data_IF_557361228108
#
_entry.id   IF_557361228108
#
_cell.length_a   1.000
_cell.length_b   1.000
_cell.length_c   1.000
_cell.angle_alpha   90.00
_cell.angle_beta   90.00
_cell.angle_gamma   90.00
#
_symmetry.space_group_name_H-M   'P 1'
#
loop_
_entity.id
_entity.type
_entity.pdbx_description
1 polymer ?
#
# COMPACT_ATOMS: atom_id res chain seq x y z
N UNK A 1 -16.63 -0.79 81.29
CA UNK A 1 -16.46 -2.33 80.33
C UNK A 1 -15.99 -2.05 79.36
N UNK A 2 -14.91 -2.89 78.85
CA UNK A 2 -13.49 -3.31 78.53
C UNK A 2 -13.00 -2.33 77.53
N UNK A 3 -11.77 -1.66 77.73
CA UNK A 3 -11.09 -0.97 77.24
C UNK A 3 -9.65 -2.21 76.45
N UNK A 4 -10.19 -2.61 75.23
CA UNK A 4 -9.10 -3.26 74.40
C UNK A 4 -7.74 -2.85 73.63
N UNK A 5 -6.78 -2.98 74.49
CA UNK A 5 -5.57 -2.34 74.08
C UNK A 5 -4.67 -3.33 72.63
N UNK A 6 -4.97 -3.47 71.63
CA UNK A 6 -4.36 -4.08 70.65
C UNK A 6 -2.73 -3.64 70.43
N UNK A 7 -2.05 -4.69 71.21
CA UNK A 7 -0.53 -4.03 70.63
C UNK A 7 -0.50 -4.77 69.61
N UNK A 8 0.00 -4.00 68.18
CA UNK A 8 0.59 -4.32 67.27
C UNK A 8 2.13 -4.31 67.24
N UNK A 9 2.60 -5.28 67.46
CA UNK A 9 4.61 -5.36 67.21
C UNK A 9 5.16 -5.32 65.66
N UNK A 10 4.92 -4.51 65.11
CA UNK A 10 5.34 -4.44 63.68
C UNK A 10 6.81 -5.64 63.54
N UNK A 11 6.43 -6.49 63.34
CA UNK A 11 7.85 -6.98 63.13
C UNK A 11 9.10 -6.44 61.84
N UNK A 12 10.04 -5.72 62.30
CA UNK A 12 10.97 -5.17 61.09
C UNK A 12 12.21 -5.65 60.48
N UNK A 13 12.01 -6.89 60.38
CA UNK A 13 12.73 -8.14 59.77
C UNK A 13 12.01 -7.67 57.98
N UNK A 14 10.77 -7.77 57.58
CA UNK A 14 10.47 -7.80 56.49
C UNK A 14 11.04 -6.20 55.53
N UNK A 15 11.33 -5.30 56.26
CA UNK A 15 11.69 -4.00 55.38
C UNK A 15 13.31 -3.92 55.08
N UNK A 16 14.21 -4.96 55.73
CA UNK A 16 15.40 -5.26 54.97
C UNK A 16 15.53 -5.65 53.66
N UNK A 17 14.52 -6.70 53.18
CA UNK A 17 14.38 -7.43 51.93
C UNK A 17 13.44 -6.55 50.67
N UNK A 18 12.91 -5.41 51.31
CA UNK A 18 11.72 -4.38 50.34
C UNK A 18 13.32 -3.13 49.92
N UNK A 19 14.00 -3.34 50.87
CA UNK A 19 15.14 -2.08 50.59
C UNK A 19 16.10 -2.65 49.33
N UNK A 20 16.56 -3.90 49.77
CA UNK A 20 17.41 -4.67 48.80
C UNK A 20 16.92 -4.75 47.76
N UNK A 21 15.93 -4.97 47.43
CA UNK A 21 14.85 -5.42 46.34
C UNK A 21 14.98 -3.87 45.48
N UNK A 22 14.45 -2.76 46.30
CA UNK A 22 14.14 -1.53 45.77
C UNK A 22 15.83 -1.18 44.90
N UNK A 23 17.01 -1.65 46.07
CA UNK A 23 18.24 -0.92 45.96
C UNK A 23 18.92 -2.01 44.24
N UNK A 24 18.17 -3.29 44.59
CA UNK A 24 18.75 -4.27 43.08
C UNK A 24 17.94 -3.17 41.88
N UNK A 25 16.44 -3.09 41.89
CA UNK A 25 15.81 -2.65 41.19
C UNK A 25 16.52 -1.31 40.48
N UNK A 26 16.96 -0.46 41.27
CA UNK A 26 17.12 0.93 41.11
C UNK A 26 19.02 0.80 40.27
N UNK A 27 19.33 -0.48 41.04
CA UNK A 27 21.44 -0.86 40.29
C UNK A 27 20.51 -1.66 38.74
N UNK A 28 19.60 -2.10 38.47
CA UNK A 28 19.58 -2.54 37.31
C UNK A 28 19.09 -1.48 36.47
N UNK A 29 18.28 -0.12 36.86
CA UNK A 29 18.19 0.84 36.01
C UNK A 29 19.02 1.64 35.45
N UNK A 30 20.08 1.86 36.21
CA UNK A 30 21.30 2.42 36.16
C UNK A 30 22.20 1.99 35.31
N UNK A 31 22.38 0.78 35.06
CA UNK A 31 23.17 0.25 34.35
C UNK A 31 22.40 -0.50 32.57
N UNK A 32 21.92 0.53 32.34
CA UNK A 32 21.63 0.38 30.74
C UNK A 32 22.26 1.58 29.68
N UNK A 33 23.16 -0.05 29.13
CA UNK A 33 24.02 0.06 28.61
C UNK A 33 23.30 1.02 26.86
N UNK A 34 24.05 1.97 26.21
CA UNK A 34 23.26 2.87 25.44
C UNK A 34 23.48 2.18 23.87
N UNK A 35 22.85 1.88 23.87
CA UNK A 35 22.53 0.55 22.51
C UNK A 35 22.49 1.53 21.15
N UNK A 36 23.69 1.56 20.64
CA UNK A 36 23.96 2.56 19.34
C UNK A 36 23.07 1.42 18.41
N UNK A 37 22.19 1.44 17.86
CA UNK A 37 21.69 1.20 16.79
C UNK A 37 21.89 2.20 15.22
N UNK A 38 22.76 1.37 14.47
CA UNK A 38 23.00 1.68 13.16
C UNK A 38 21.83 2.06 12.46
N UNK A 39 21.81 3.56 12.10
CA UNK A 39 20.43 4.62 11.55
C UNK A 39 20.75 4.22 10.08
N UNK A 40 19.85 3.09 9.25
CA UNK A 40 20.37 3.45 7.55
C UNK A 40 18.93 4.03 7.14
N UNK A 41 18.59 5.03 6.13
CA UNK A 41 18.42 5.72 5.70
C UNK A 41 18.46 6.29 4.38
N UNK A 42 18.13 5.26 2.88
CA UNK A 42 18.02 6.16 1.63
C UNK A 42 17.72 6.59 1.26
N UNK A 43 17.89 7.28 0.22
CA UNK A 43 16.46 8.15 -0.81
C UNK A 43 17.00 7.71 -2.75
N UNK A 44 16.78 6.92 -3.43
CA UNK A 44 17.27 6.70 -4.53
C UNK A 44 15.90 7.40 -5.51
N UNK A 45 16.27 8.50 -6.54
CA UNK A 45 15.53 9.06 -7.01
C UNK A 45 16.22 8.87 -8.78
N UNK A 46 15.07 9.17 -9.77
CA UNK A 46 13.79 8.88 -9.77
C UNK A 46 13.11 7.31 -9.48
N UNK A 47 12.24 7.40 -8.71
CA UNK A 47 11.57 5.88 -8.03
C UNK A 47 11.28 4.92 -9.20
N UNK A 48 10.51 5.71 -10.40
CA UNK A 48 10.00 4.86 -11.34
C UNK A 48 10.46 5.48 -12.89
N UNK A 49 11.04 4.45 -13.75
CA UNK A 49 11.34 4.81 -14.63
C UNK A 49 10.75 4.42 -15.69
N UNK A 50 9.80 4.79 -16.73
CA UNK A 50 9.20 4.11 -17.83
C UNK A 50 10.07 4.73 -19.28
N UNK A 51 9.78 3.31 -19.86
CA UNK A 51 10.81 3.73 -21.22
C UNK A 51 10.46 2.87 -22.39
N UNK A 52 10.15 4.02 -23.43
CA UNK A 52 9.42 3.24 -24.56
C UNK A 52 11.06 3.38 -25.56
N UNK A 53 11.23 1.91 -26.04
CA UNK A 53 12.26 2.19 -27.03
C UNK A 53 12.49 1.07 -27.98
N UNK A 54 13.27 1.13 -29.06
CA UNK A 54 13.31 0.09 -30.25
C UNK A 54 14.41 -0.81 -29.96
N UNK A 55 14.17 -1.87 -30.55
CA UNK A 55 15.74 -2.79 -30.25
C UNK A 55 17.02 -2.29 -31.24
N UNK A 56 18.12 -2.38 -30.67
CA UNK A 56 19.58 -2.05 -30.88
C UNK A 56 19.38 -0.47 -30.42
N UNK A 57 19.29 -0.20 -29.40
CA UNK A 57 19.43 1.32 -28.98
C UNK A 57 19.72 1.15 -27.51
N UNK A 58 20.00 2.41 -27.34
CA UNK A 58 20.77 2.55 -25.94
C UNK A 58 20.23 3.68 -25.25
N UNK A 59 19.83 3.63 -24.01
CA UNK A 59 19.81 5.30 -23.25
C UNK A 59 20.54 5.25 -22.03
N UNK A 60 20.62 6.30 -21.71
CA UNK A 60 21.60 6.60 -20.39
C UNK A 60 20.86 7.68 -19.41
N UNK A 61 20.45 6.83 -18.34
CA UNK A 61 19.54 7.62 -17.52
C UNK A 61 20.46 7.97 -15.86
N UNK A 62 20.17 9.41 -15.54
CA UNK A 62 21.15 9.53 -14.25
C UNK A 62 20.05 9.48 -12.79
N UNK A 63 20.49 8.40 -11.77
CA UNK A 63 19.80 7.64 -10.90
C UNK A 63 20.72 9.13 -9.96
N UNK A 64 19.89 9.59 -8.60
CA UNK A 64 20.44 10.03 -7.85
C UNK A 64 20.61 8.93 -6.42
N UNK A 65 21.06 8.29 -5.80
CA UNK A 65 21.50 7.79 -4.38
C UNK A 65 21.59 8.90 -3.33
N UNK A 66 21.13 9.20 -2.66
CA UNK A 66 21.53 10.21 -0.74
C UNK A 66 21.18 8.95 0.00
N UNK A 67 22.60 9.35 0.89
CA UNK A 67 22.68 8.45 2.28
C UNK A 67 22.46 9.52 3.30
N UNK A 68 20.79 9.46 4.26
CA UNK A 68 20.47 10.27 5.16
C UNK A 68 20.60 9.63 6.49
N UNK A 69 21.35 8.76 6.57
CA UNK A 69 21.31 8.27 8.02
C UNK A 69 23.05 7.73 8.07
N UNK A 70 23.61 7.07 8.99
CA UNK A 70 25.05 6.41 8.97
C UNK A 70 25.57 6.02 7.72
N UNK A 71 27.34 6.31 8.30
CA UNK A 71 27.86 6.62 6.96
C UNK A 71 27.82 4.79 6.85
N UNK A 72 27.71 4.27 5.42
CA UNK A 72 27.56 2.68 5.12
C UNK A 72 28.34 2.49 3.50
N UNK A 73 28.81 1.12 3.77
CA UNK A 73 29.14 0.32 2.55
C UNK A 73 27.82 0.53 1.60
N UNK A 74 27.47 0.38 0.27
CA UNK A 74 26.27 -0.09 -0.69
C UNK A 74 26.53 -0.65 -2.15
N UNK A 75 26.15 -1.62 -2.25
CA UNK A 75 26.02 -2.61 -3.24
C UNK A 75 24.70 -2.33 -4.50
N UNK A 76 25.48 -1.72 -5.53
CA UNK A 76 24.21 -1.77 -6.51
C UNK A 76 23.69 -3.00 -7.26
N UNK A 77 22.61 -2.48 -7.49
CA UNK A 77 22.19 -4.60 -8.36
C UNK A 77 20.77 -4.09 -9.46
N UNK A 78 20.85 -5.19 -10.13
CA UNK A 78 19.44 -4.92 -10.99
C UNK A 78 18.89 -5.94 -10.91
N UNK A 79 17.59 -6.18 -10.58
CA UNK A 79 17.56 -7.47 -10.83
C UNK A 79 15.65 -7.40 -11.46
N UNK A 80 15.39 -8.59 -11.76
CA UNK A 80 13.87 -8.52 -12.65
C UNK A 80 12.83 -8.75 -11.59
N UNK A 81 11.57 -7.93 -12.10
CA UNK A 81 10.90 -8.11 -10.95
C UNK A 81 9.63 -8.68 -11.83
N UNK A 82 8.59 -9.28 -10.87
CA UNK A 82 6.98 -9.62 -11.62
C UNK A 82 5.99 -8.77 -10.76
N UNK A 83 4.58 -8.77 -11.12
CA UNK A 83 3.56 -8.66 -9.94
C UNK A 83 3.40 -9.91 -9.27
N UNK A 84 3.15 -9.72 -8.21
CA UNK A 84 3.04 -10.59 -6.82
C UNK A 84 1.93 -11.04 -6.55
N UNK A 85 0.95 -9.51 -6.81
CA UNK A 85 -0.44 -9.41 -6.38
C UNK A 85 -1.34 -8.02 -6.68
N UNK A 86 -2.35 -7.73 -6.43
CA UNK A 86 -3.66 -7.03 -7.66
C UNK A 86 -3.97 -5.75 -6.81
N UNK A 87 -2.33 -5.39 -5.77
CA UNK A 87 -2.66 -4.70 -4.73
C UNK A 87 -1.14 -3.72 -5.56
N UNK A 88 -0.59 -3.77 -6.54
CA UNK A 88 0.74 -3.44 -7.04
C UNK A 88 2.51 -3.63 -6.16
N UNK A 89 1.88 -4.77 -5.48
CA UNK A 89 3.42 -5.69 -4.99
C UNK A 89 3.65 -6.26 -6.18
N UNK A 90 5.27 -5.96 -5.99
CA UNK A 90 6.18 -6.82 -6.92
C UNK A 90 7.11 -8.19 -6.35
N UNK A 91 7.41 -9.46 -6.92
CA UNK A 91 8.06 -9.89 -6.58
C UNK A 91 9.31 -9.78 -6.96
N UNK A 92 10.27 -9.27 -6.26
CA UNK A 92 12.00 -9.02 -6.84
C UNK A 92 12.47 -10.39 -7.09
N UNK A 93 13.03 -10.81 -8.21
CA UNK A 93 13.81 -12.29 -8.49
C UNK A 93 14.85 -12.23 -8.02
N UNK A 94 15.55 -13.53 -7.84
CA UNK A 94 16.90 -13.33 -6.72
C UNK A 94 18.00 -12.87 -7.72
N UNK A 95 17.91 -13.27 -8.86
CA UNK A 95 18.83 -13.67 -9.93
C UNK A 95 18.34 -12.57 -10.79
N UNK A 96 19.68 -11.79 -11.82
CA UNK A 96 19.15 -11.56 -12.73
C UNK A 96 19.08 -12.51 -13.96
N UNK A 97 18.46 -12.21 -14.71
CA UNK A 97 17.20 -13.08 -16.28
C UNK A 97 17.02 -11.94 -17.17
N UNK A 98 16.82 -11.71 -18.53
CA UNK A 98 16.64 -11.78 -19.42
C UNK A 98 17.41 -10.78 -20.33
N UNK A 99 16.85 -10.09 -21.48
CA UNK A 99 18.12 -9.84 -22.41
C UNK A 99 18.18 -8.57 -22.56
N UNK A 100 17.77 -6.93 -21.50
CA UNK A 100 17.58 -5.69 -21.61
C UNK A 100 19.32 -6.02 -20.63
N UNK A 101 20.50 -5.31 -21.54
CA UNK A 101 21.43 -5.30 -20.62
C UNK A 101 21.23 -4.33 -20.37
N UNK A 102 22.77 -4.13 -19.07
CA UNK A 102 22.99 -3.02 -17.94
C UNK A 102 24.03 -2.66 -17.47
N UNK A 103 25.01 -1.63 -17.82
CA UNK A 103 25.92 -1.06 -17.24
C UNK A 103 26.35 0.16 -16.10
N UNK A 104 26.73 0.54 -15.75
CA UNK A 104 26.88 2.17 -15.15
C UNK A 104 27.77 2.74 -16.02
N UNK A 105 28.18 3.92 -16.39
CA UNK A 105 29.12 4.72 -17.02
C UNK A 105 30.13 5.48 -16.11
N UNK A 106 29.74 5.19 -14.85
CA UNK A 106 30.54 5.90 -13.58
C UNK A 106 32.15 5.67 -13.40
N UNK A 107 33.18 6.00 -13.29
CA UNK A 107 34.17 5.33 -13.38
C UNK A 107 35.13 4.72 -12.18
N UNK A 108 33.60 5.24 -10.88
CA UNK A 108 33.97 4.97 -9.33
C UNK A 108 33.20 3.52 -9.22
N UNK A 109 32.23 3.68 -9.41
CA UNK A 109 31.11 1.92 -9.54
C UNK A 109 31.00 1.22 -10.57
N UNK A 110 30.35 0.35 -9.79
CA UNK A 110 30.52 -0.69 -10.82
C UNK A 110 29.28 -1.71 -10.34
N UNK A 111 28.33 -2.34 -11.01
CA UNK A 111 27.47 -3.59 -10.29
C UNK A 111 27.92 -4.30 -9.51
N UNK A 112 27.14 -4.82 -8.69
CA UNK A 112 27.54 -6.04 -7.51
C UNK A 112 28.67 -5.74 -6.82
N UNK A 113 29.45 -4.48 -6.83
CA UNK A 113 30.43 -4.18 -6.28
C UNK A 113 30.57 -2.93 -5.16
N UNK A 114 30.71 -3.26 -3.77
CA UNK A 114 30.62 -2.55 -3.11
C UNK A 114 31.40 -1.12 -2.71
N UNK A 115 30.51 -0.25 -2.93
CA UNK A 115 31.23 1.21 -2.52
C UNK A 115 30.66 2.01 -1.21
N UNK A 116 31.34 2.91 -0.76
CA UNK A 116 31.33 3.82 0.59
C UNK A 116 30.53 4.59 0.43
N UNK A 117 29.19 5.12 1.33
CA UNK A 117 28.27 6.61 0.77
C UNK A 117 27.98 6.79 2.18
N UNK A 118 28.94 8.45 2.30
CA UNK A 118 29.16 8.92 3.65
C UNK A 118 27.62 9.92 3.85
N UNK A 119 27.62 9.93 5.58
CA UNK A 119 26.11 10.17 5.69
C UNK A 119 26.36 11.75 4.86
N UNK A 120 24.77 12.10 5.04
CA UNK A 120 24.39 13.05 4.21
C UNK A 120 25.05 13.56 2.61
N UNK A 121 25.50 12.39 2.02
CA UNK A 121 25.85 12.48 1.01
C UNK A 121 25.18 11.98 -0.48
N UNK A 122 25.30 12.62 -1.68
CA UNK A 122 25.02 11.93 -2.51
C UNK A 122 25.50 11.14 -3.80
N UNK A 123 25.37 9.93 -4.29
CA UNK A 123 25.92 9.27 -5.63
C UNK A 123 25.22 9.88 -6.83
N UNK A 124 25.68 10.03 -8.09
CA UNK A 124 24.97 9.51 -9.30
C UNK A 124 25.48 8.88 -9.75
N UNK A 125 24.28 7.83 -10.05
CA UNK A 125 24.55 6.60 -10.94
C UNK A 125 24.03 7.00 -12.10
N UNK A 126 25.17 6.66 -13.35
CA UNK A 126 24.67 7.10 -14.63
C UNK A 126 24.44 6.05 -15.43
N UNK A 127 23.10 5.00 -15.47
CA UNK A 127 22.43 3.82 -15.51
C UNK A 127 22.87 3.96 -17.11
N UNK A 128 23.36 3.00 -18.04
CA UNK A 128 23.31 3.00 -19.27
C UNK A 128 22.34 1.80 -19.18
N UNK A 129 21.31 1.27 -19.93
CA UNK A 129 20.17 0.62 -20.65
C UNK A 129 20.42 0.45 -21.94
N UNK A 130 20.75 -1.15 -22.41
CA UNK A 130 21.34 -1.59 -23.96
C UNK A 130 19.83 -2.64 -24.18
N UNK A 131 18.95 -2.32 -25.35
CA UNK A 131 18.47 -3.17 -25.89
C UNK A 131 18.83 -3.97 -27.61
N UNK A 132 19.15 -5.48 -26.93
CA UNK A 132 19.79 -6.26 -28.20
C UNK A 132 18.98 -6.02 -29.25
N UNK A 133 19.81 -5.84 -30.80
CA UNK A 133 18.98 -5.89 -31.81
C UNK A 133 17.85 -7.10 -31.88
N UNK A 134 17.89 -8.49 -31.70
CA UNK A 134 17.24 -9.58 -31.60
C UNK A 134 16.35 -10.38 -30.40
N UNK A 135 15.69 -8.93 -30.22
CA UNK A 135 14.77 -8.92 -28.86
C UNK A 135 13.11 -9.10 -29.39
N UNK A 136 12.27 -9.83 -28.80
CA UNK A 136 10.62 -9.39 -28.98
C UNK A 136 10.09 -8.66 -28.41
N UNK A 137 9.43 -7.88 -29.59
CA UNK A 137 8.48 -6.54 -28.52
C UNK A 137 7.51 -7.35 -27.31
N UNK A 138 7.58 -6.18 -26.56
CA UNK A 138 6.92 -6.59 -25.33
C UNK A 138 7.47 -6.04 -24.22
N UNK A 139 6.45 -6.14 -23.15
CA UNK A 139 7.28 -5.38 -21.46
C UNK A 139 8.83 -6.27 -20.75
N UNK A 140 9.56 -5.35 -20.22
CA UNK A 140 10.58 -6.20 -19.19
C UNK A 140 10.91 -5.36 -18.04
N UNK A 141 11.02 -6.02 -17.06
CA UNK A 141 10.61 -5.05 -15.72
C UNK A 141 11.82 -5.80 -14.70
N UNK A 142 12.76 -4.40 -14.35
CA UNK A 142 13.45 -4.77 -13.66
C UNK A 142 13.71 -3.37 -12.52
N UNK A 143 14.39 -3.58 -11.52
CA UNK A 143 14.81 -2.63 -10.23
C UNK A 143 16.23 -2.85 -10.14
N UNK A 144 16.49 -1.40 -10.45
CA UNK A 144 17.70 -0.98 -9.60
C UNK A 144 17.69 -0.30 -8.03
N UNK A 145 18.61 -1.38 -7.68
CA UNK A 145 18.52 -1.63 -5.79
C UNK A 145 19.82 -0.95 -5.49
N UNK A 146 19.74 -0.22 -4.17
CA UNK A 146 20.80 -0.10 -3.44
C UNK A 146 20.82 -0.90 -1.98
N UNK A 147 21.46 -1.79 -2.11
CA UNK A 147 21.58 -2.82 -0.46
C UNK A 147 22.65 -2.03 0.28
N UNK A 148 21.96 -2.34 1.21
CA UNK A 148 23.50 -1.97 2.74
C UNK A 148 24.05 -2.93 3.18
N UNK A 149 25.27 -3.13 2.78
CA UNK A 149 25.86 -4.18 3.80
C UNK A 149 26.20 -3.82 4.94
N UNK A 150 25.55 -4.66 5.70
CA UNK A 150 26.15 -4.72 7.19
C UNK A 150 27.29 -4.44 7.72
N UNK A 151 28.13 -4.13 8.40
CA UNK A 151 29.83 -4.13 9.07
C UNK A 151 29.88 -5.58 9.40
N UNK A 152 31.07 -6.06 8.90
CA UNK A 152 31.25 -7.72 9.20
C UNK A 152 31.37 -7.82 10.69
N UNK A 153 30.97 -8.60 11.86
CA UNK A 153 30.78 -9.06 12.70
C UNK A 153 32.31 -8.71 13.71
N UNK A 154 32.40 -8.15 14.45
CA UNK A 154 33.61 -8.30 16.04
C UNK A 154 32.67 -9.60 16.60
N UNK A 155 33.76 -10.44 16.64
CA UNK A 155 33.32 -11.73 17.51
C UNK A 155 32.78 -11.32 18.97
N UNK A 156 31.92 -11.42 19.77
CA UNK A 156 31.64 -11.41 21.14
C UNK A 156 30.69 -9.91 21.39
N UNK A 157 30.17 -9.16 20.50
CA UNK A 157 29.53 -8.21 20.23
C UNK A 157 28.53 -8.28 19.93
N UNK A 158 26.63 -8.52 20.64
CA UNK A 158 25.78 -8.66 19.92
C UNK A 158 24.80 -7.39 19.46
N UNK A 159 25.56 -7.64 17.95
CA UNK A 159 24.95 -5.96 17.33
C UNK A 159 24.05 -6.43 16.11
N UNK A 160 22.57 -5.83 16.62
CA UNK A 160 21.53 -5.27 15.84
C UNK A 160 21.82 -5.56 14.73
N UNK A 161 21.78 -6.33 13.53
CA UNK A 161 21.97 -5.79 11.87
C UNK A 161 21.09 -5.93 11.08
N UNK A 162 20.79 -4.20 10.32
CA UNK A 162 19.96 -4.35 9.76
C UNK A 162 20.60 -4.40 8.32
N UNK A 163 20.01 -4.78 7.58
CA UNK A 163 20.11 -4.77 5.73
C UNK A 163 19.08 -3.85 5.22
N UNK A 164 18.94 -2.88 5.14
CA UNK A 164 18.61 -2.34 4.21
C UNK A 164 18.45 -2.17 2.65
N UNK A 165 17.30 -2.36 1.55
CA UNK A 165 17.33 -1.99 0.73
C UNK A 165 16.20 -1.28 0.19
N UNK A 166 16.68 0.11 -0.88
CA UNK A 166 15.58 0.83 -1.70
C UNK A 166 15.93 0.66 -2.95
N UNK A 167 14.88 0.61 -3.90
CA UNK A 167 14.63 0.19 -5.28
C UNK A 167 14.32 1.32 -5.86
N UNK A 168 14.67 2.06 -7.46
CA UNK A 168 14.15 2.54 -8.11
C UNK A 168 13.09 1.04 -9.52
N UNK A 169 11.70 1.09 -9.79
CA UNK A 169 11.46 0.51 -11.02
C UNK A 169 12.08 0.86 -12.28
N UNK A 170 12.26 -0.16 -12.99
CA UNK A 170 12.38 0.35 -14.17
C UNK A 170 11.08 -0.45 -15.51
N UNK A 171 10.56 -0.03 -16.31
CA UNK A 171 9.97 -0.68 -16.84
C UNK A 171 10.04 0.22 -18.41
N UNK A 172 10.18 -1.63 -19.07
CA UNK A 172 11.14 -1.19 -20.71
C UNK A 172 9.91 -1.87 -21.44
N UNK A 173 9.50 -0.91 -22.28
CA UNK A 173 8.53 -1.42 -23.79
C UNK A 173 9.36 -1.28 -24.52
N UNK A 174 9.36 -2.41 -25.34
CA UNK A 174 10.27 -2.42 -26.55
C UNK A 174 9.39 -2.88 -27.81
N UNK A 175 9.64 -2.17 -28.20
CA UNK A 175 8.58 -2.27 -29.84
C UNK A 175 9.24 -2.02 -31.34
N UNK A 176 9.75 -2.31 -32.26
CA UNK A 176 10.01 -1.94 -33.59
C UNK A 176 8.84 -0.85 -33.99
N UNK A 177 7.68 -1.27 -34.19
CA UNK A 177 6.64 -0.64 -34.56
C UNK A 177 6.12 0.14 -33.80
N UNK A 178 6.27 0.94 -32.77
CA UNK A 178 5.77 1.11 -32.30
C UNK A 178 3.90 0.81 -31.74
N UNK A 179 3.68 -0.26 -31.89
CA UNK A 179 2.62 -0.69 -31.51
C UNK A 179 2.53 -1.16 -29.92
N UNK A 180 1.35 -1.15 -29.23
CA UNK A 180 1.36 -2.01 -27.84
C UNK A 180 0.39 -3.01 -27.93
N UNK A 181 0.51 -4.02 -27.50
CA UNK A 181 -0.66 -4.97 -27.55
C UNK A 181 -1.22 -4.86 -26.26
N UNK A 182 -2.34 -3.88 -26.12
CA UNK A 182 -3.19 -3.74 -24.61
C UNK A 182 -4.68 -4.52 -24.67
N UNK A 183 -4.75 -5.57 -23.82
CA UNK A 183 -5.97 -5.68 -24.15
C UNK A 183 -6.44 -6.30 -22.13
N UNK A 184 -7.22 -4.65 -21.76
CA UNK A 184 -7.60 -4.35 -20.65
C UNK A 184 -8.96 -5.31 -20.54
N UNK A 185 -9.29 -5.47 -19.15
CA UNK A 185 -11.00 -5.86 -18.61
C UNK A 185 -11.31 -5.53 -17.62
N UNK A 186 -12.67 -5.23 -17.10
CA UNK A 186 -12.56 -4.98 -15.70
C UNK A 186 -13.01 -6.76 -15.00
N UNK A 187 -11.86 -6.97 -14.16
CA UNK A 187 -12.20 -8.41 -13.58
C UNK A 187 -13.08 -7.78 -12.51
N UNK A 188 -13.00 -7.00 -11.38
CA UNK A 188 -14.40 -6.74 -10.49
C UNK A 188 -14.72 -5.22 -10.43
N UNK A 189 -16.29 -4.93 -10.62
CA UNK A 189 -16.72 -3.72 -10.09
C UNK A 189 -18.08 -3.77 -9.22
N UNK A 190 -17.73 -3.80 -8.82
CA UNK A 190 -18.90 -4.36 -7.24
C UNK A 190 -18.76 -2.70 -5.70
N UNK A 191 -19.94 -3.57 -4.88
CA UNK A 191 -20.17 -2.89 -3.90
C UNK A 191 -19.47 -4.28 -2.78
N UNK A 192 -18.69 -3.42 -1.54
CA UNK A 192 -18.71 -4.67 -0.55
C UNK A 192 -19.74 -4.54 0.82
N UNK A 193 -19.90 -5.53 1.34
CA UNK A 193 -20.45 -5.56 2.62
C UNK A 193 -22.31 -5.36 2.52
N UNK A 194 -22.73 -4.51 3.13
CA UNK A 194 -24.34 -4.49 2.99
C UNK A 194 -25.44 -5.49 3.21
N UNK A 195 -26.40 -5.84 3.58
CA UNK A 195 -27.25 -6.71 3.56
C UNK A 195 -27.15 -7.25 1.86
N UNK A 196 -27.08 -8.62 1.74
CA UNK A 196 -27.11 -9.51 0.51
C UNK A 196 -28.77 -10.04 0.50
N UNK A 197 -29.18 -9.69 -0.55
CA UNK A 197 -30.25 -10.83 -0.38
C UNK A 197 -30.38 -11.29 -2.21
N UNK A 198 -30.42 -12.39 -2.16
CA UNK A 198 -29.74 -13.83 -3.74
C UNK A 198 -28.29 -13.16 -3.92
N UNK A 199 -28.06 -13.10 -5.67
CA UNK A 199 -26.95 -13.26 -6.27
C UNK A 199 -26.24 -11.69 -6.04
N UNK A 200 -27.07 -10.87 -6.34
CA UNK A 200 -27.11 -9.56 -6.88
C UNK A 200 -27.46 -8.02 -6.43
N UNK A 201 -28.26 -8.76 -5.05
CA UNK A 201 -28.58 -7.41 -4.31
C UNK A 201 -28.40 -6.92 -3.21
N UNK A 202 -27.52 -5.70 -3.29
CA UNK A 202 -26.78 -5.30 -1.88
C UNK A 202 -27.82 -4.11 -1.53
N UNK A 203 -28.66 -4.11 -0.26
CA UNK A 203 -29.05 -3.49 0.40
C UNK A 203 -27.24 -2.41 1.47
N UNK A 204 -27.71 -1.28 1.87
CA UNK A 204 -27.09 -0.22 3.06
C UNK A 204 -28.26 0.47 3.80
N UNK A 205 -27.91 0.55 4.88
CA UNK A 205 -27.95 1.68 5.51
C UNK A 205 -27.97 3.15 4.86
N UNK A 206 -29.09 4.14 5.10
CA UNK A 206 -28.69 5.35 4.25
C UNK A 206 -27.65 5.87 4.62
N UNK A 207 -27.21 5.99 6.36
CA UNK A 207 -25.96 6.65 7.12
C UNK A 207 -24.92 5.75 6.72
N UNK A 208 -24.58 4.33 5.94
CA UNK A 208 -23.55 4.01 5.92
C UNK A 208 -22.67 4.18 4.62
N UNK A 209 -21.38 4.42 4.99
CA UNK A 209 -20.34 3.89 3.55
C UNK A 209 -19.90 2.81 2.85
N UNK A 210 -20.76 3.28 2.08
CA UNK A 210 -20.91 2.23 0.63
C UNK A 210 -18.77 2.00 0.09
N UNK A 211 -18.48 0.88 0.33
CA UNK A 211 -16.92 0.65 -0.12
C UNK A 211 -17.16 0.05 -1.39
N UNK A 212 -16.44 0.35 -2.46
CA UNK A 212 -16.40 0.07 -4.12
C UNK A 212 -15.49 -0.64 -4.09
N UNK A 213 -15.47 -1.74 -5.00
CA UNK A 213 -14.21 -2.45 -5.83
C UNK A 213 -13.74 -2.36 -7.05
N UNK A 214 -13.00 -1.95 -7.97
CA UNK A 214 -12.56 -1.35 -9.32
C UNK A 214 -11.42 -2.39 -9.39
N UNK A 215 -11.24 -3.81 -10.07
CA UNK A 215 -10.26 -4.18 -10.37
C UNK A 215 -10.34 -4.36 -12.24
N UNK A 216 -9.15 -4.22 -12.20
CA UNK A 216 -9.05 -4.21 -13.94
C UNK A 216 -7.77 -5.75 -13.89
N UNK A 217 -7.97 -6.09 -15.21
CA UNK A 217 -7.07 -7.26 -15.55
C UNK A 217 -6.01 -6.73 -16.74
N UNK A 218 -4.92 -6.93 -16.72
CA UNK A 218 -4.30 -6.65 -18.40
C UNK A 218 -4.08 -7.60 -18.86
N UNK A 219 -4.42 -8.71 -20.03
CA UNK A 219 -4.39 -9.54 -20.21
C UNK A 219 -3.65 -9.27 -22.03
N UNK A 220 -2.83 -8.06 -22.21
CA UNK A 220 -1.92 -7.74 -23.06
C UNK A 220 -0.77 -8.09 -22.82
N UNK A 221 0.51 -8.07 -23.76
CA UNK A 221 1.58 -8.27 -23.18
C UNK A 221 2.35 -7.01 -22.92
N UNK A 222 1.55 -5.58 -22.94
CA UNK A 222 2.59 -4.37 -22.36
C UNK A 222 1.75 -3.89 -21.40
N UNK A 223 2.15 -3.51 -20.43
CA UNK A 223 1.99 -2.58 -19.07
C UNK A 223 0.89 -1.52 -19.66
N UNK A 224 -0.36 -0.90 -19.17
CA UNK A 224 -1.15 -0.25 -19.27
C UNK A 224 -1.25 0.47 -17.76
N UNK A 225 -1.95 1.59 -18.29
CA UNK A 225 -1.92 2.70 -17.71
C UNK A 225 -3.31 3.39 -17.28
N UNK A 226 -4.53 2.98 -16.76
CA UNK A 226 -5.50 3.50 -16.59
C UNK A 226 -6.29 4.68 -16.36
N UNK A 227 -6.85 5.22 -16.89
CA UNK A 227 -7.42 7.01 -16.70
C UNK A 227 -9.17 6.55 -16.73
N UNK A 228 -9.31 7.40 -16.26
CA UNK A 228 -11.29 7.37 -16.22
C UNK A 228 -11.69 7.67 -14.75
N UNK A 229 -12.68 7.87 -14.99
CA UNK A 229 -13.91 8.02 -13.57
C UNK A 229 -14.87 7.06 -13.21
N UNK A 230 -15.39 6.85 -11.71
CA UNK A 230 -16.49 5.98 -11.24
C UNK A 230 -17.65 7.07 -11.52
N UNK A 231 -18.02 6.87 -11.64
CA UNK A 231 -20.29 7.88 -11.86
C UNK A 231 -20.76 7.29 -11.20
N UNK A 232 -21.22 8.06 -9.81
CA UNK A 232 -22.83 7.44 -9.33
C UNK A 232 -23.31 8.23 -9.61
N UNK A 233 -25.08 7.63 -9.74
CA UNK A 233 -26.16 8.37 -10.30
C UNK A 233 -27.14 7.78 -9.55
N UNK A 234 -28.19 8.49 -8.81
CA UNK A 234 -29.57 8.26 -7.97
C UNK A 234 -30.49 8.34 -8.71
N UNK A 235 -31.85 7.84 -7.78
CA UNK A 235 -32.94 7.77 -8.58
C UNK A 235 -33.79 9.69 -8.38
N UNK A 236 -33.06 10.11 -7.64
CA UNK A 236 -33.79 11.97 -7.29
C UNK A 236 -32.69 12.71 -8.29
N UNK A 237 -31.86 12.45 -8.64
CA UNK A 237 -31.22 13.29 -9.87
C UNK A 237 -29.74 13.57 -9.58
N UNK A 238 -29.44 12.99 -8.23
CA UNK A 238 -28.33 12.97 -7.54
C UNK A 238 -27.13 12.23 -8.53
N UNK A 239 -26.06 13.20 -8.86
CA UNK A 239 -24.82 12.52 -9.20
C UNK A 239 -23.44 12.80 -8.81
N UNK A 240 -22.50 11.91 -8.83
CA UNK A 240 -21.36 12.47 -8.43
C UNK A 240 -20.11 11.69 -9.44
N UNK A 241 -18.61 12.18 -9.25
CA UNK A 241 -17.94 11.41 -9.80
C UNK A 241 -16.99 10.99 -9.48
N UNK A 242 -15.57 10.12 -9.51
CA UNK A 242 -14.58 10.44 -9.10
C UNK A 242 -13.90 9.85 -10.00
N UNK A 243 -12.40 10.28 -9.93
CA UNK A 243 -11.75 9.88 -10.33
C UNK A 243 -10.36 9.24 -10.31
N UNK A 244 -10.27 8.20 -11.09
CA UNK A 244 -9.45 7.01 -11.15
C UNK A 244 -8.05 7.71 -10.85
N UNK A 245 -7.16 7.08 -9.99
CA UNK A 245 -5.89 7.42 -9.98
C UNK A 245 -4.89 6.65 -10.73
N UNK A 246 -4.53 7.42 -11.25
CA UNK A 246 -3.43 6.74 -12.74
C UNK A 246 -2.60 5.92 -11.92
N UNK A 247 -2.06 4.41 -12.10
CA UNK A 247 -1.11 3.27 -11.86
C UNK A 247 -0.69 2.29 -12.75
N UNK A 248 0.50 2.15 -12.94
CA UNK A 248 0.76 1.10 -13.48
C UNK A 248 0.31 -0.63 -13.75
N UNK A 249 -0.54 -1.20 -14.73
CA UNK A 249 -0.83 -2.67 -14.48
C UNK A 249 0.34 -3.03 -15.60
N UNK A 250 0.79 -3.90 -15.00
CA UNK A 250 2.12 -4.69 -15.78
C UNK A 250 1.72 -5.73 -16.71
N UNK A 251 2.16 -6.32 -17.23
CA UNK A 251 1.76 -7.34 -18.73
C UNK A 251 1.11 -8.27 -18.07
N UNK A 252 0.05 -8.82 -18.93
CA UNK A 252 -0.37 -10.14 -17.94
C UNK A 252 -0.93 -10.42 -16.35
N UNK A 253 -1.19 -8.89 -15.37
CA UNK A 253 -1.23 -8.67 -14.44
C UNK A 253 -2.41 -8.39 -14.25
N UNK A 254 -2.85 -8.54 -12.72
CA UNK A 254 -4.61 -7.61 -12.32
C UNK A 254 -4.32 -6.31 -11.69
N UNK A 255 -4.73 -5.21 -11.29
CA UNK A 255 -4.74 -4.18 -10.46
C UNK A 255 -6.24 -3.59 -10.11
N UNK A 256 -6.39 -3.74 -8.72
CA UNK A 256 -7.30 -3.19 -7.67
C UNK A 256 -6.69 -1.28 -8.06
N UNK A 257 -7.95 -0.97 -8.47
CA UNK A 257 -7.84 1.01 -8.63
C UNK A 257 -8.07 1.52 -7.35
N UNK A 258 -6.88 2.87 -6.83
CA UNK A 258 -7.87 3.59 -6.14
C UNK A 258 -8.42 4.77 -7.10
N UNK A 259 -9.10 5.55 -6.11
CA UNK A 259 -10.30 6.79 -6.82
C UNK A 259 -10.27 7.72 -5.78
N UNK A 260 -10.20 9.32 -6.49
CA UNK A 260 -10.65 10.79 -5.43
C UNK A 260 -11.87 10.58 -4.83
N UNK A 261 -12.31 10.77 -3.79
CA UNK A 261 -11.16 11.20 -2.58
C UNK A 261 -10.18 10.30 -1.78
N UNK A 262 -10.54 8.87 -2.37
CA UNK A 262 -10.20 7.79 -1.52
C UNK A 262 -8.60 7.66 -0.72
N UNK A 263 -7.90 8.50 -1.61
CA UNK A 263 -6.47 8.69 -0.68
C UNK A 263 -6.48 9.18 0.27
N UNK A 264 -7.47 9.62 0.86
CA UNK A 264 -7.89 10.62 2.22
C UNK A 264 -8.71 9.70 3.36
N UNK A 265 -8.93 8.24 2.87
CA UNK A 265 -9.47 7.21 3.67
C UNK A 265 -8.24 6.67 4.78
N UNK A 266 -8.05 7.94 6.01
CA UNK A 266 -7.57 7.37 7.36
C UNK A 266 -7.77 5.92 7.66
N UNK A 267 -7.32 4.54 7.33
CA UNK A 267 -7.68 3.25 8.20
C UNK A 267 -6.80 3.46 9.45
N UNK A 268 -6.05 4.67 9.79
CA UNK A 268 -4.97 4.46 11.06
C UNK A 268 -6.04 4.63 12.35
N UNK A 269 -7.06 4.75 12.43
CA UNK A 269 -8.14 5.44 13.56
C UNK A 269 -9.10 4.41 13.51
N UNK A 270 -8.45 3.52 14.32
CA UNK A 270 -9.66 2.09 14.48
C UNK A 270 -9.72 1.00 13.33
N UNK A 271 -9.24 -0.15 13.78
CA UNK A 271 -10.37 -1.61 12.99
C UNK A 271 -11.72 -1.59 12.78
N UNK A 272 -12.11 -1.04 13.62
CA UNK A 272 -13.72 -0.88 13.87
C UNK A 272 -14.48 -0.64 12.58
N UNK A 273 -13.88 -0.07 11.65
CA UNK A 273 -14.98 0.09 10.77
C UNK A 273 -14.86 -0.77 9.69
N UNK A 274 -15.92 -1.63 9.20
CA UNK A 274 -15.95 -2.82 8.34
C UNK A 274 -15.33 -2.37 7.01
N UNK A 275 -15.98 -1.30 6.51
CA UNK A 275 -15.17 -0.83 5.32
C UNK A 275 -13.74 -0.68 5.02
N UNK A 276 -12.89 -0.56 6.33
CA UNK A 276 -11.65 -0.47 6.47
C UNK A 276 -11.04 -1.70 6.27
N UNK A 277 -11.87 -3.18 6.45
CA UNK A 277 -10.95 -4.19 6.67
C UNK A 277 -10.65 -4.58 5.24
N UNK A 278 -10.74 -4.19 4.35
CA UNK A 278 -10.92 -4.63 2.91
C UNK A 278 -10.68 -3.61 2.09
N UNK A 279 -9.55 -4.36 1.03
CA UNK A 279 -8.81 -3.23 -0.09
C UNK A 279 -9.78 -2.94 -0.99
N UNK A 280 -10.34 -1.61 -1.57
CA UNK A 280 -11.49 -1.14 -1.94
C UNK A 280 -10.68 0.06 -2.47
N UNK A 281 -11.60 0.28 -3.49
CA UNK A 281 -11.10 1.70 -4.35
C UNK A 281 -11.58 2.96 -4.43
N UNK A 282 -12.81 3.06 -3.66
CA UNK A 282 -13.55 4.37 -3.31
C UNK A 282 -14.31 3.95 -2.09
N UNK A 283 -14.68 5.03 -0.86
CA UNK A 283 -15.84 4.85 -0.12
C UNK A 283 -16.47 6.11 -0.44
N UNK A 284 -17.53 6.19 -0.63
CA UNK A 284 -18.49 7.13 -1.27
C UNK A 284 -19.01 7.44 0.72
N UNK A 285 -19.43 8.37 0.97
CA UNK A 285 -20.02 8.96 2.26
C UNK A 285 -21.53 9.50 2.08
N UNK A 286 -22.41 9.48 2.83
CA UNK A 286 -23.81 10.74 2.63
C UNK A 286 -25.00 9.74 3.02
N UNK A 287 -25.98 10.16 2.78
CA UNK A 287 -27.09 9.80 2.82
C UNK A 287 -27.61 9.60 1.41
N UNK A 288 -28.16 8.09 1.84
CA UNK A 288 -28.35 7.59 0.35
C UNK A 288 -30.36 6.62 0.48
N UNK A 289 -30.94 7.21 -0.15
CA UNK A 289 -32.24 6.19 -0.24
C UNK A 289 -32.60 5.88 -1.63
N UNK A 290 -32.73 4.81 -2.10
CA UNK A 290 -33.52 4.03 -3.04
C UNK A 290 -32.20 3.30 -4.23
N UNK A 291 -32.07 3.85 -5.12
CA UNK A 291 -31.24 2.88 -6.21
C UNK A 291 -30.46 3.83 -6.82
N UNK A 292 -28.89 3.27 -6.37
CA UNK A 292 -28.06 4.33 -6.97
C UNK A 292 -26.96 2.85 -8.12
N UNK A 293 -26.94 3.98 -9.06
CA UNK A 293 -25.96 3.22 -10.27
C UNK A 293 -24.51 3.62 -10.31
N UNK A 294 -23.37 3.04 -10.45
CA UNK A 294 -22.22 2.77 -10.37
C UNK A 294 -21.96 2.26 -11.95
N UNK A 295 -21.18 3.53 -12.55
CA UNK A 295 -21.22 3.51 -13.96
C UNK A 295 -18.62 3.58 -13.72
N UNK A 296 -18.18 2.84 -14.55
CA UNK A 296 -17.24 3.25 -15.07
C UNK A 296 -16.73 3.87 -16.49
N UNK A 297 -15.77 4.34 -17.01
CA UNK A 297 -15.56 4.52 -18.25
C UNK A 297 -13.79 4.84 -17.96
N UNK A 298 -12.89 3.51 -18.79
CA UNK A 298 -11.68 3.59 -18.52
C UNK A 298 -10.98 2.93 -19.80
N UNK A 299 -9.60 4.07 -20.05
CA UNK A 299 -9.40 4.60 -21.24
C UNK A 299 -7.61 4.42 -20.77
N UNK A 300 -6.90 3.55 -21.64
CA UNK A 300 -5.62 3.27 -21.43
C UNK A 300 -4.76 3.88 -22.28
N UNK A 301 -4.61 4.87 -23.03
CA UNK A 301 -3.74 5.87 -23.92
C UNK A 301 -4.48 6.15 -25.21
N UNK A 302 -3.89 6.53 -26.22
CA UNK A 302 -4.41 6.94 -27.77
C UNK A 302 -4.36 5.36 -28.09
N UNK A 303 -5.48 5.26 -29.02
CA UNK A 303 -5.50 4.12 -29.84
C UNK A 303 -5.91 2.59 -29.04
N UNK A 304 -6.27 2.63 -27.67
CA UNK A 304 -6.30 1.35 -26.73
C UNK A 304 -7.94 1.42 -26.52
N UNK A 305 -8.64 0.27 -26.34
CA UNK A 305 -10.20 0.13 -26.42
C UNK A 305 -10.37 0.70 -24.53
N UNK A 306 -11.76 1.26 -25.10
CA UNK A 306 -12.42 1.93 -23.78
C UNK A 306 -12.93 0.67 -23.11
N UNK A 307 -13.00 0.44 -21.90
CA UNK A 307 -13.84 -0.25 -21.41
C UNK A 307 -14.63 0.07 -20.40
N UNK A 308 -16.05 0.17 -20.13
CA UNK A 308 -17.30 -0.08 -19.56
C UNK A 308 -16.98 -1.20 -18.97
N UNK A 309 -17.78 -0.63 -17.26
CA UNK A 309 -18.14 -1.68 -16.00
C UNK A 309 -19.39 -0.45 -15.56
N UNK A 310 -19.96 -1.36 -14.94
CA UNK A 310 -22.18 -1.13 -14.14
C UNK A 310 -22.22 -1.61 -13.07
N UNK A 311 -22.14 -1.36 -12.32
CA UNK A 311 -23.30 -1.98 -10.53
C UNK A 311 -24.34 -1.33 -9.92
N UNK A 312 -24.90 -1.80 -9.28
CA UNK A 312 -25.64 -0.89 -8.61
C UNK A 312 -25.86 -1.31 -6.67
N UNK A 313 -26.46 -0.20 -6.35
CA UNK A 313 -26.83 -0.57 -4.56
C UNK A 313 -27.78 -0.04 -4.64
N UNK A 314 -28.50 -0.60 -3.55
CA UNK A 314 -30.12 0.16 -2.82
C UNK A 314 -29.21 0.50 -1.56
N UNK A 315 -29.87 1.72 -0.93
CA UNK A 315 -29.97 2.29 0.57
C UNK A 315 -31.49 2.17 1.09
N UNK A 316 -31.28 2.36 2.23
CA UNK A 316 -32.76 2.26 3.46
C UNK A 316 -32.28 2.34 4.22
N UNK A 317 -33.52 3.10 5.08
CA UNK A 317 -32.76 4.03 6.17
C UNK A 317 -33.72 3.13 7.46
N UNK A 318 -32.97 2.13 7.46
CA UNK A 318 -33.64 0.76 8.35
C UNK A 318 -33.36 1.21 10.26
N UNK A 319 -32.07 2.09 10.16
CA UNK A 319 -31.97 2.40 11.96
C UNK A 319 -32.74 3.52 12.27
N UNK A 320 -33.29 4.63 10.96
CA UNK A 320 -34.39 5.43 11.66
C UNK A 320 -36.01 4.98 11.58
N UNK A 321 -36.18 3.86 10.98
CA UNK A 321 -37.28 3.23 10.53
C UNK A 321 -38.04 2.38 11.60
N UNK A 322 -36.42 1.42 12.23
CA UNK A 322 -36.24 0.62 13.15
C UNK A 322 -36.81 1.70 14.71
N UNK A 323 -35.76 2.54 14.46
CA UNK A 323 -36.27 3.61 15.68
C UNK A 323 -37.67 3.97 15.76
N UNK A 324 -38.08 4.56 15.09
CA UNK A 324 -39.43 5.28 15.05
C UNK A 324 -40.30 4.10 15.37
N UNK A 325 -40.34 3.12 14.71
CA UNK A 325 -41.23 1.53 15.21
C UNK A 325 -41.29 1.47 16.65
N UNK A 326 -40.08 1.49 17.29
CA UNK A 326 -39.72 1.44 18.61
C UNK A 326 -40.24 2.23 19.17
N UNK A 327 -40.18 3.79 19.19
CA UNK A 327 -40.72 4.28 19.41
C UNK A 327 -42.17 4.68 19.68
N UNK A 328 -43.03 4.57 18.70
CA UNK A 328 -44.06 3.76 18.33
C UNK A 328 -44.58 2.75 19.45
N UNK A 329 -44.03 1.65 19.33
CA UNK A 329 -44.49 0.72 20.23
C UNK A 329 -44.31 0.84 21.89
N UNK A 330 -43.41 2.05 22.27
CA UNK A 330 -43.20 2.17 23.79
C UNK A 330 -44.53 3.43 23.78
N UNK A 331 -44.30 4.15 23.07
CA UNK A 331 -45.85 4.81 23.22
C UNK A 331 -47.33 4.15 23.37
N UNK A 332 -47.38 3.16 22.14
CA UNK A 332 -48.83 2.40 22.27
C UNK A 332 -48.72 1.77 23.70
N UNK A 333 -47.52 1.10 24.17
CA UNK A 333 -47.40 0.69 25.77
C UNK A 333 -47.93 1.30 26.35
N UNK A 334 -47.47 2.71 26.79
CA UNK A 334 -47.35 3.67 27.78
C UNK A 334 -48.95 3.79 27.65
N UNK A 335 -49.53 4.07 26.89
CA UNK A 335 -50.98 4.49 26.71
C UNK A 335 -51.62 3.43 26.76
N UNK A 336 -51.51 1.92 26.36
CA UNK A 336 -51.93 1.19 27.14
C UNK A 336 -52.61 0.95 28.69
N UNK A 337 -51.29 1.01 29.21
CA UNK A 337 -50.89 0.80 30.67
C UNK A 337 -51.61 2.16 31.82
N UNK A 338 -52.04 3.35 30.83
CA UNK A 338 -52.42 4.29 31.67
C UNK A 338 -53.55 4.14 31.59
N UNK A 339 -54.87 3.20 30.78
CA UNK A 339 -55.81 3.04 30.64
C UNK A 339 -56.33 1.84 31.49
N UNK A 340 -55.35 1.35 31.72
CA UNK A 340 -55.71 -0.08 32.82
C UNK A 340 -55.43 0.14 34.24
#
# INVERSE_FOLDING_TARGET
MINKQINFKFQISNFKFLFIFLYLIIYLFLYSDIVQAQQVSLSLSPPLLELFIKPDKSVMVAYKLENLGDPTFLNLRILPFEAKDNLGNIRIKSEFEGPVRFSLDNSDLKLDQPFFLKTNSSQQILLRIRIPANITDGDYYYSLLAEATPPTASEGIGSARVKTTIGSNILVTISDSGNVDIKPKIALFSTKGGLVFGQNFRIFNSFDKIPIILSIANKGKNAIKPEGQISLKGNLGETAKYDIISKNILAESERLLEATPSGQINCDDNRTDAACRVSTSLIISGFFVGKYSLSTQIRFGENSPTIFGFTTFYAFPFKIVGGMLLTIAIVVFIIKRNNE
#
